data_IF_972934272668
#
_entry.id   IF_972934272668
#
_cell.length_a   1.000
_cell.length_b   1.000
_cell.length_c   1.000
_cell.angle_alpha   90.00
_cell.angle_beta   90.00
_cell.angle_gamma   90.00
#
_symmetry.space_group_name_H-M   'P 1'
#
loop_
_entity.id
_entity.type
_entity.pdbx_description
1 polymer ?
#
# COMPACT_ATOMS: atom_id res chain seq x y z
N UNK A 1 2.55 3.44 13.70
CA UNK A 1 3.31 4.66 12.31
C UNK A 1 1.96 5.28 12.02
N UNK A 2 1.98 6.59 11.90
CA UNK A 2 1.28 7.29 11.10
C UNK A 2 1.29 7.50 9.67
N UNK A 3 0.73 6.86 8.38
CA UNK A 3 0.97 7.10 7.20
C UNK A 3 0.80 8.72 6.84
N UNK A 4 1.96 9.47 6.43
CA UNK A 4 2.44 10.41 6.28
C UNK A 4 1.61 11.50 5.11
N UNK A 5 0.54 10.53 4.18
CA UNK A 5 0.05 11.38 3.36
C UNK A 5 -1.36 11.80 3.76
N UNK A 6 -1.78 12.23 4.61
CA UNK A 6 -3.05 12.70 5.18
C UNK A 6 -2.86 13.66 5.84
N UNK A 7 -1.82 14.55 5.66
CA UNK A 7 -1.63 15.55 6.92
C UNK A 7 -1.98 17.47 5.94
N UNK A 8 -1.90 17.85 4.58
CA UNK A 8 -2.93 18.70 3.63
C UNK A 8 -4.41 18.96 3.92
N UNK A 9 -5.22 19.79 3.64
CA UNK A 9 -6.50 19.66 3.45
C UNK A 9 -6.41 20.14 2.31
N UNK A 10 -5.24 20.32 1.61
CA UNK A 10 -5.28 20.30 -0.46
C UNK A 10 -5.25 18.59 -0.89
N UNK A 11 -5.02 17.82 0.25
CA UNK A 11 -4.55 16.22 0.00
C UNK A 11 -5.74 15.81 -0.29
N UNK A 12 -6.75 15.86 0.98
CA UNK A 12 -8.06 15.44 1.49
C UNK A 12 -8.75 16.26 0.14
N UNK A 13 -8.83 16.81 -0.10
CA UNK A 13 -9.32 17.41 -1.59
C UNK A 13 -9.23 16.88 -2.68
N UNK A 14 -8.26 16.17 -3.27
CA UNK A 14 -7.48 15.81 -3.95
C UNK A 14 -7.96 14.76 -4.54
N UNK A 15 -7.58 13.62 -3.35
CA UNK A 15 -8.25 12.17 -3.27
C UNK A 15 -9.82 12.61 -3.51
N UNK A 16 -10.47 13.04 -2.65
CA UNK A 16 -11.59 12.99 -2.88
C UNK A 16 -12.91 13.85 -3.88
N UNK A 17 -12.11 14.11 -5.22
CA UNK A 17 -12.82 15.17 -5.98
C UNK A 17 -13.25 14.12 -7.30
N UNK A 18 -13.11 12.99 -7.23
CA UNK A 18 -13.66 11.96 -8.09
C UNK A 18 -15.09 11.47 -7.49
N UNK A 19 -15.39 10.93 -5.86
CA UNK A 19 -16.55 10.78 -5.76
C UNK A 19 -17.86 11.61 -5.88
N UNK A 20 -18.40 11.15 -5.33
CA UNK A 20 -19.76 11.66 -5.79
C UNK A 20 -19.80 12.68 -4.45
N UNK A 21 -20.07 13.49 -3.79
CA UNK A 21 -20.54 14.40 -2.53
C UNK A 21 -21.80 14.94 -2.04
N UNK A 22 -22.09 15.01 -0.95
CA UNK A 22 -23.40 15.77 -0.18
C UNK A 22 -22.87 16.34 1.01
N UNK A 23 -23.57 17.64 0.96
CA UNK A 23 -23.20 18.48 2.66
C UNK A 23 -23.49 17.86 3.55
N UNK A 24 -23.15 17.85 4.85
CA UNK A 24 -23.71 17.32 6.38
C UNK A 24 -25.14 17.55 6.32
N UNK A 25 -25.06 18.59 6.21
CA UNK A 25 -26.99 19.46 6.37
C UNK A 25 -28.01 18.78 5.79
N UNK A 26 -27.61 18.56 4.12
CA UNK A 26 -28.48 17.64 3.57
C UNK A 26 -28.64 16.11 3.40
N UNK A 27 -28.06 15.59 4.55
CA UNK A 27 -28.13 13.83 4.41
C UNK A 27 -29.16 13.66 4.91
N UNK A 28 -29.81 14.16 5.90
CA UNK A 28 -30.79 13.78 6.88
C UNK A 28 -32.11 13.74 5.68
N UNK A 29 -31.99 14.83 4.76
CA UNK A 29 -33.67 15.13 3.86
C UNK A 29 -33.07 13.93 2.19
N UNK A 30 -31.72 13.60 2.33
CA UNK A 30 -31.10 13.11 1.11
C UNK A 30 -31.04 11.64 1.37
N UNK A 31 -30.96 10.95 2.19
CA UNK A 31 -30.82 9.88 3.10
C UNK A 31 -30.76 8.64 1.59
N UNK A 32 -32.42 8.58 1.33
CA UNK A 32 -32.80 7.58 -0.04
C UNK A 32 -31.31 7.49 -0.77
N UNK A 33 -31.23 9.01 -1.38
CA UNK A 33 -30.20 8.99 -2.57
C UNK A 33 -28.66 9.01 -2.09
N UNK A 34 -28.34 9.38 -1.19
CA UNK A 34 -27.00 8.93 -0.31
C UNK A 34 -26.66 7.42 -0.70
N UNK A 35 -28.30 6.38 -0.02
CA UNK A 35 -27.83 4.98 0.20
C UNK A 35 -27.49 4.55 -1.48
N UNK A 36 -28.56 5.06 -2.09
CA UNK A 36 -28.52 4.46 -3.98
C UNK A 36 -27.38 5.07 -4.44
N UNK A 37 -26.76 5.89 -4.07
CA UNK A 37 -25.36 6.15 -4.40
C UNK A 37 -24.11 5.59 -4.08
N UNK A 38 -24.51 5.27 -2.74
CA UNK A 38 -23.49 4.46 -1.80
C UNK A 38 -23.41 3.07 -2.73
N UNK A 39 -24.54 2.45 -2.73
CA UNK A 39 -25.05 0.69 -3.35
C UNK A 39 -24.34 0.99 -4.68
N UNK A 40 -24.35 1.88 -5.39
CA UNK A 40 -23.81 1.80 -6.77
C UNK A 40 -22.61 2.18 -7.58
N UNK A 41 -21.71 3.58 -6.37
CA UNK A 41 -20.43 4.06 -6.88
C UNK A 41 -19.35 3.44 -5.16
N UNK A 42 -20.22 2.54 -4.28
CA UNK A 42 -19.33 2.09 -3.56
C UNK A 42 -19.03 2.95 -2.23
N UNK A 43 -19.57 4.51 -2.30
CA UNK A 43 -18.33 5.87 -1.75
C UNK A 43 -19.40 6.95 -1.93
N UNK A 44 -19.62 7.29 -0.91
CA UNK A 44 -19.50 9.66 -1.29
C UNK A 44 -19.11 9.62 -0.18
N UNK A 45 -18.61 11.30 -0.28
CA UNK A 45 -17.89 12.13 0.50
C UNK A 45 -19.02 12.74 1.11
N UNK A 46 -18.81 13.39 2.21
CA UNK A 46 -19.66 14.12 3.16
C UNK A 46 -18.64 15.27 3.26
N UNK A 47 -19.51 16.11 3.07
CA UNK A 47 -18.59 17.58 3.49
C UNK A 47 -19.31 18.86 4.19
N UNK A 48 -18.54 19.08 5.06
CA UNK A 48 -19.16 20.08 6.18
C UNK A 48 -18.10 21.38 5.48
N UNK A 49 -19.06 22.89 5.33
CA UNK A 49 -18.92 24.39 4.83
C UNK A 49 -17.91 23.77 4.06
N UNK A 50 -18.12 22.81 2.51
CA UNK A 50 -17.84 22.32 1.89
C UNK A 50 -16.13 21.87 1.86
N UNK A 51 -15.80 21.75 2.76
CA UNK A 51 -14.84 21.02 2.67
C UNK A 51 -15.32 19.11 3.39
N UNK A 52 -14.16 17.96 2.82
CA UNK A 52 -14.32 16.81 2.70
C UNK A 52 -14.24 16.55 4.88
N UNK A 53 -15.12 15.69 4.86
CA UNK A 53 -15.28 15.56 6.41
C UNK A 53 -15.33 14.27 6.81
N UNK A 54 -15.88 13.67 6.49
CA UNK A 54 -15.76 12.05 6.00
C UNK A 54 -16.45 11.06 4.94
N UNK A 55 -16.15 10.21 4.77
CA UNK A 55 -16.39 9.22 3.37
C UNK A 55 -17.67 7.77 4.28
N UNK A 56 -18.81 8.26 3.56
CA UNK A 56 -19.81 6.36 3.85
C UNK A 56 -19.30 5.43 2.36
N UNK A 57 -18.96 4.73 3.19
CA UNK A 57 -18.84 2.89 2.45
C UNK A 57 -19.88 2.08 2.70
N UNK A 58 -19.87 1.38 1.46
CA UNK A 58 -20.67 0.02 1.55
C UNK A 58 -20.13 -0.76 2.63
N UNK A 59 -20.77 -1.85 3.29
CA UNK A 59 -20.23 -2.95 3.93
C UNK A 59 -19.32 -3.36 3.08
N UNK A 60 -19.37 -4.12 1.86
CA UNK A 60 -19.01 -4.68 1.22
C UNK A 60 -17.23 -4.13 0.88
N UNK A 61 -17.66 -2.73 0.56
CA UNK A 61 -16.19 -1.81 -0.04
C UNK A 61 -15.83 -1.23 1.37
N UNK A 62 -16.08 -1.74 2.72
CA UNK A 62 -15.37 -1.22 4.01
C UNK A 62 -14.72 -2.96 4.07
N UNK A 63 -15.23 -4.04 4.02
CA UNK A 63 -14.56 -5.30 3.85
C UNK A 63 -13.52 -5.67 3.29
N UNK A 64 -13.73 -5.08 1.63
CA UNK A 64 -12.49 -4.99 0.79
C UNK A 64 -11.51 -4.14 1.00
N UNK A 65 -11.62 -3.02 1.83
CA UNK A 65 -10.36 -2.09 2.06
C UNK A 65 -10.09 -2.41 3.27
N UNK A 66 -10.31 -3.54 4.21
CA UNK A 66 -9.87 -3.90 5.61
C UNK A 66 -8.92 -5.40 4.92
N UNK A 67 -9.91 -6.24 4.06
CA UNK A 67 -8.66 -7.38 3.71
C UNK A 67 -7.34 -6.53 3.06
N UNK A 68 -7.20 -5.59 2.10
CA UNK A 68 -6.31 -5.03 1.55
C UNK A 68 -5.22 -4.31 2.13
N UNK A 69 -5.80 -3.77 3.32
CA UNK A 69 -4.57 -3.07 4.01
C UNK A 69 -4.11 -4.03 4.92
N UNK A 70 -4.90 -5.55 5.60
CA UNK A 70 -3.33 -6.34 5.77
C UNK A 70 -2.54 -6.71 4.64
N UNK A 71 -1.13 -6.30 5.31
CA UNK A 71 -0.03 -6.49 4.14
C UNK A 71 0.16 -8.36 4.32
N UNK A 72 0.19 -9.14 2.71
CA UNK A 72 0.87 -10.42 2.93
C UNK A 72 1.99 -10.88 3.64
N UNK A 73 1.98 -11.06 4.69
CA UNK A 73 2.73 -11.53 5.78
C UNK A 73 3.67 -13.09 5.29
N UNK A 74 2.42 -13.46 4.76
CA UNK A 74 2.68 -15.07 4.46
C UNK A 74 3.41 -14.64 3.15
N UNK A 75 3.41 -14.52 2.69
CA UNK A 75 3.87 -14.00 0.92
C UNK A 75 5.27 -13.26 1.17
N UNK A 76 5.45 -12.53 2.27
CA UNK A 76 6.82 -12.27 2.74
C UNK A 76 7.34 -12.85 3.25
N UNK A 77 7.09 -13.80 3.93
CA UNK A 77 7.63 -14.90 4.87
C UNK A 77 8.21 -15.53 4.21
N UNK A 78 7.33 -16.45 3.04
CA UNK A 78 7.41 -17.49 2.65
C UNK A 78 8.79 -16.62 1.27
N UNK A 79 8.74 -15.66 0.69
CA UNK A 79 9.63 -14.96 -0.09
C UNK A 79 10.75 -14.80 0.75
N UNK A 80 11.08 -14.76 2.35
CA UNK A 80 12.36 -14.63 2.70
C UNK A 80 13.08 -15.61 3.27
N UNK A 81 12.17 -16.59 3.31
CA UNK A 81 12.14 -18.18 3.60
C UNK A 81 13.29 -18.73 1.99
N UNK A 82 12.49 -18.28 1.33
CA UNK A 82 13.50 -19.13 0.04
C UNK A 82 14.59 -18.18 -0.30
N UNK A 83 14.66 -16.74 0.10
CA UNK A 83 16.13 -16.54 0.06
C UNK A 83 16.78 -17.05 0.80
N UNK A 84 16.74 -16.85 2.39
CA UNK A 84 17.49 -17.52 2.85
C UNK A 84 17.82 -19.66 2.80
N UNK A 85 17.08 -19.97 2.86
CA UNK A 85 17.24 -21.27 1.95
C UNK A 85 17.99 -21.66 1.07
N UNK A 86 18.10 -20.32 -0.09
CA UNK A 86 19.25 -20.12 -1.27
C UNK A 86 20.56 -19.99 -0.37
N UNK A 87 20.67 -19.32 0.64
CA UNK A 87 22.09 -18.78 1.02
C UNK A 87 22.79 -20.02 2.11
N UNK A 88 21.56 -20.97 2.65
CA UNK A 88 22.43 -22.41 3.54
C UNK A 88 22.88 -23.44 3.00
N UNK A 89 22.68 -23.35 1.02
CA UNK A 89 23.43 -24.64 0.34
C UNK A 89 24.83 -24.43 0.24
N UNK A 90 25.64 -25.91 0.37
CA UNK A 90 26.98 -25.86 0.48
C UNK A 90 27.78 -25.14 -0.74
N UNK A 91 26.73 -24.88 -1.99
CA UNK A 91 27.37 -23.96 -3.17
C UNK A 91 27.76 -22.50 -2.95
N UNK A 92 26.65 -21.73 -2.11
CA UNK A 92 26.39 -20.72 -1.09
C UNK A 92 27.31 -20.05 -0.39
N UNK A 93 27.75 -21.42 0.54
CA UNK A 93 28.75 -21.41 1.48
C UNK A 93 30.03 -21.20 0.88
N UNK A 94 30.63 -21.92 -0.15
CA UNK A 94 31.61 -22.18 -0.86
C UNK A 94 31.75 -20.76 -1.73
N UNK A 95 30.84 -20.06 -2.37
CA UNK A 95 31.14 -19.32 -3.15
C UNK A 95 31.57 -18.01 -2.10
N UNK A 96 30.74 -17.88 -0.90
CA UNK A 96 31.01 -16.83 0.05
C UNK A 96 32.79 -16.49 0.49
N UNK A 97 33.06 -18.43 0.69
CA UNK A 97 34.38 -18.14 0.99
C UNK A 97 35.47 -17.91 0.34
N UNK A 98 35.12 -18.03 -1.12
CA UNK A 98 35.91 -18.16 -2.09
C UNK A 98 35.73 -16.38 -2.48
N UNK A 99 35.09 -15.94 -2.30
CA UNK A 99 34.53 -14.30 -2.38
C UNK A 99 35.68 -13.27 -1.55
N UNK A 100 35.71 -14.46 0.00
CA UNK A 100 36.56 -13.81 0.78
C UNK A 100 38.17 -14.09 0.78
N UNK A 101 38.30 -14.81 -0.35
CA UNK A 101 39.75 -15.28 -0.55
C UNK A 101 40.27 -14.43 -1.43
N UNK A 102 39.69 -13.67 -2.39
CA UNK A 102 40.25 -12.97 -3.52
C UNK A 102 40.70 -11.61 -3.27
N UNK A 103 41.60 -11.50 -4.10
CA UNK A 103 42.83 -10.35 -3.92
C UNK A 103 41.94 -8.93 -4.32
N UNK A 104 41.80 -7.88 -3.86
CA UNK A 104 41.15 -6.42 -3.77
C UNK A 104 41.12 -6.22 -5.94
N UNK A 105 42.55 -6.76 -6.71
CA UNK A 105 42.61 -6.60 -7.68
C UNK A 105 41.53 -7.54 -8.68
N UNK A 106 41.24 -9.04 -7.97
CA UNK A 106 40.34 -9.46 -8.38
C UNK A 106 38.82 -9.40 -7.70
N UNK A 107 38.71 -9.05 -6.62
CA UNK A 107 37.03 -8.71 -6.53
C UNK A 107 36.50 -7.17 -6.99
N UNK A 108 37.74 -6.07 -7.43
CA UNK A 108 37.66 -5.25 -8.59
C UNK A 108 37.12 -5.40 -9.80
N UNK A 109 37.42 -6.44 -10.27
CA UNK A 109 36.90 -7.41 -11.50
C UNK A 109 35.82 -7.66 -11.47
N UNK A 110 35.61 -8.80 -10.59
CA UNK A 110 34.53 -9.29 -9.95
C UNK A 110 33.23 -8.38 -10.18
N UNK A 111 33.21 -6.97 -9.32
CA UNK A 111 32.67 -6.11 -9.58
C UNK A 111 32.21 -5.30 -10.59
N UNK A 112 33.15 -5.05 -11.49
CA UNK A 112 32.74 -4.88 -12.97
C UNK A 112 31.54 -5.45 -13.68
N UNK A 113 32.07 -6.66 -13.59
CA UNK A 113 31.53 -7.82 -14.20
C UNK A 113 30.27 -8.27 -13.84
N UNK A 114 30.04 -7.76 -12.70
CA UNK A 114 28.15 -8.37 -12.01
C UNK A 114 27.34 -6.86 -12.12
N UNK A 115 27.97 -6.05 -12.91
CA UNK A 115 27.29 -4.57 -13.16
C UNK A 115 26.73 -4.77 -14.97
N UNK A 116 27.01 -5.85 -15.60
CA UNK A 116 26.43 -5.68 -16.95
C UNK A 116 25.89 -6.82 -17.39
#
# INVERSE_FOLDING_TARGET
MANPLMSSPKDKRHLTQTLPSVSASKMVGAMQQVTNTVMTHGAVVVTRHDQPSMVLLSVDRYLELEQAAAPNLDALTQRFDDLYAGMQGDVAARAMEDAFALSPAQLGQAAVHAVK
#
